data_IF_453419693322
#
_entry.id   IF_453419693322
#
_cell.length_a   1.000
_cell.length_b   1.000
_cell.length_c   1.000
_cell.angle_alpha   90.00
_cell.angle_beta   90.00
_cell.angle_gamma   90.00
#
_symmetry.space_group_name_H-M   'P 1'
#
loop_
_entity.id
_entity.type
_entity.pdbx_description
1 polymer ?
#
# COMPACT_ATOMS: atom_id res chain seq x y z
N UNK A 1 -24.02 29.11 2.66
CA UNK A 1 -23.13 28.46 2.18
C UNK A 1 -22.50 27.07 2.37
N UNK A 2 -22.69 26.04 1.72
CA UNK A 2 -21.66 24.46 1.78
C UNK A 2 -20.63 25.02 2.61
N UNK A 3 -19.86 24.57 3.67
CA UNK A 3 -18.48 24.22 3.97
C UNK A 3 -18.16 23.46 3.11
N UNK A 4 -17.11 23.98 2.67
CA UNK A 4 -15.97 23.28 1.83
C UNK A 4 -15.88 21.90 2.60
N UNK A 5 -15.80 20.71 2.49
CA UNK A 5 -15.48 19.76 2.88
C UNK A 5 -14.01 18.98 2.57
N UNK A 6 -13.63 18.84 3.53
CA UNK A 6 -12.16 18.33 3.07
C UNK A 6 -12.16 16.79 3.03
N UNK A 7 -11.34 16.90 1.63
CA UNK A 7 -10.82 15.40 1.13
C UNK A 7 -9.98 14.17 1.45
N UNK A 8 -10.54 12.89 2.19
CA UNK A 8 -9.78 12.17 2.38
C UNK A 8 -9.65 11.23 2.01
N UNK A 9 -8.63 10.17 1.59
CA UNK A 9 -8.36 8.74 1.09
C UNK A 9 -8.13 7.61 1.94
N UNK A 10 -9.30 7.02 1.97
CA UNK A 10 -9.40 5.65 3.36
C UNK A 10 -9.24 4.51 2.53
N UNK A 11 -8.14 3.42 3.05
CA UNK A 11 -7.82 2.36 2.56
C UNK A 11 -8.63 1.07 3.45
N UNK A 12 -9.19 0.26 2.94
CA UNK A 12 -9.59 -1.01 3.79
C UNK A 12 -9.03 -2.25 3.31
N UNK A 13 -8.32 -2.36 4.54
CA UNK A 13 -7.53 -3.29 4.68
C UNK A 13 -8.07 -4.72 5.59
N UNK A 14 -7.97 -6.41 5.48
CA UNK A 14 -8.23 -6.83 6.18
C UNK A 14 -8.26 -8.57 5.05
N UNK A 15 -8.28 -9.17 6.13
CA UNK A 15 -8.03 -10.96 5.63
C UNK A 15 -9.01 -11.19 4.40
N UNK A 16 -8.98 -12.36 3.27
CA UNK A 16 -9.90 -12.71 2.03
C UNK A 16 -11.01 -13.40 3.03
N UNK A 17 -12.26 -12.94 2.81
CA UNK A 17 -13.59 -13.31 3.60
C UNK A 17 -14.02 -13.00 4.71
N UNK A 18 -13.10 -11.22 5.17
CA UNK A 18 -13.49 -11.14 6.18
C UNK A 18 -14.62 -9.49 5.97
N UNK A 19 -14.87 -9.96 4.66
CA UNK A 19 -16.52 -9.05 3.76
C UNK A 19 -15.99 -7.41 3.24
N UNK A 20 -14.67 -7.21 3.49
CA UNK A 20 -13.89 -5.80 2.95
C UNK A 20 -14.77 -5.10 1.62
N UNK A 21 -15.18 -6.14 0.85
CA UNK A 21 -15.77 -5.75 -0.20
C UNK A 21 -17.45 -5.34 0.18
N UNK A 22 -17.94 -6.45 0.81
CA UNK A 22 -19.54 -6.41 0.85
C UNK A 22 -19.85 -4.98 1.84
N UNK A 23 -18.69 -4.82 2.99
CA UNK A 23 -18.70 -3.94 4.31
C UNK A 23 -18.58 -2.33 3.00
N UNK A 24 -17.53 -2.22 2.69
CA UNK A 24 -17.10 -1.11 1.69
C UNK A 24 -18.73 -0.72 0.93
N UNK A 25 -19.19 -1.76 0.36
CA UNK A 25 -19.77 -1.79 -0.87
C UNK A 25 -21.55 -1.05 0.24
N UNK A 26 -21.82 -1.48 0.89
CA UNK A 26 -22.78 -1.48 1.75
C UNK A 26 -22.64 0.23 2.06
N UNK A 27 -21.40 0.74 2.51
CA UNK A 27 -21.23 1.67 3.17
C UNK A 27 -21.23 3.07 2.04
N UNK A 28 -20.94 2.87 0.89
CA UNK A 28 -21.26 3.72 -0.42
C UNK A 28 -22.42 3.76 -0.64
N UNK A 29 -23.08 2.59 -0.32
CA UNK A 29 -24.78 2.83 -0.83
C UNK A 29 -25.44 3.53 0.15
N UNK A 30 -25.55 3.24 1.80
CA UNK A 30 -26.09 3.69 2.37
C UNK A 30 -25.49 5.36 2.69
N UNK A 31 -24.13 5.90 2.03
CA UNK A 31 -23.79 7.46 2.00
C UNK A 31 -24.34 8.41 0.79
N UNK A 32 -24.74 7.14 -0.28
CA UNK A 32 -25.57 8.34 -1.36
C UNK A 32 -24.78 8.18 -2.40
N UNK A 33 -23.42 7.36 -1.95
CA UNK A 33 -22.58 7.51 -3.45
C UNK A 33 -22.63 6.83 -4.73
N UNK A 34 -24.14 6.62 -4.60
CA UNK A 34 -24.31 5.85 -6.05
C UNK A 34 -25.85 6.72 -6.18
N UNK A 35 -25.96 6.49 -7.89
CA UNK A 35 -27.36 7.76 -8.00
C UNK A 35 -28.13 6.17 -8.21
N UNK A 36 -29.35 6.46 -7.83
CA UNK A 36 -30.78 5.96 -7.27
C UNK A 36 -30.85 4.82 -8.54
N UNK A 37 -30.71 5.32 -9.98
CA UNK A 37 -30.94 4.67 -11.18
C UNK A 37 -29.66 3.72 -11.78
N UNK A 38 -28.49 4.30 -10.83
CA UNK A 38 -27.73 3.24 -11.24
C UNK A 38 -27.84 1.89 -9.97
N UNK A 39 -28.51 2.13 -8.59
CA UNK A 39 -29.35 1.40 -7.90
C UNK A 39 -29.76 -0.03 -8.47
N UNK A 40 -30.82 0.52 -8.63
CA UNK A 40 -32.05 -0.36 -9.56
C UNK A 40 -31.29 -1.13 -10.46
N UNK A 41 -30.05 -0.61 -11.24
CA UNK A 41 -29.89 -1.36 -12.62
C UNK A 41 -29.06 -2.57 -12.09
N UNK A 42 -28.29 -2.24 -10.73
CA UNK A 42 -27.52 -3.09 -10.29
C UNK A 42 -27.85 -4.43 -9.80
N UNK A 43 -29.24 -4.00 -8.54
CA UNK A 43 -29.70 -5.06 -7.72
C UNK A 43 -30.39 -5.86 -9.05
N UNK A 44 -31.09 -5.48 -9.95
CA UNK A 44 -31.28 -6.70 -11.04
C UNK A 44 -30.36 -6.96 -11.76
N UNK A 45 -29.23 -6.94 -11.90
CA UNK A 45 -27.79 -7.14 -12.15
C UNK A 45 -27.58 -8.45 -11.44
N UNK A 46 -27.60 -8.57 -10.03
CA UNK A 46 -27.04 -9.67 -9.02
C UNK A 46 -28.03 -10.37 -8.84
N UNK A 47 -29.76 -10.15 -8.72
CA UNK A 47 -30.53 -10.89 -9.27
C UNK A 47 -30.07 -11.93 -9.97
N UNK A 48 -30.37 -11.47 -11.25
CA UNK A 48 -30.03 -12.19 -12.12
C UNK A 48 -29.08 -13.06 -12.50
N UNK A 49 -27.74 -12.83 -11.61
CA UNK A 49 -26.55 -13.11 -11.79
C UNK A 49 -26.68 -14.70 -10.63
N UNK A 50 -27.61 -14.60 -9.60
CA UNK A 50 -27.90 -15.39 -8.54
C UNK A 50 -26.83 -14.99 -7.16
N UNK A 51 -26.22 -13.76 -7.27
CA UNK A 51 -25.84 -13.03 -6.33
C UNK A 51 -26.07 -13.13 -4.85
N UNK A 52 -27.12 -13.10 -4.60
CA UNK A 52 -27.98 -12.92 -3.27
C UNK A 52 -27.20 -12.16 -2.27
N UNK A 53 -26.06 -13.00 -1.82
CA UNK A 53 -25.46 -12.97 -0.60
C UNK A 53 -24.20 -11.80 -0.55
N UNK A 54 -23.90 -11.29 -2.09
CA UNK A 54 -22.51 -10.11 -2.63
C UNK A 54 -23.31 -9.53 -3.19
N UNK A 55 -24.46 -9.14 -3.20
CA UNK A 55 -24.85 -7.71 -3.98
C UNK A 55 -24.12 -6.75 -4.01
N UNK A 56 -23.89 -5.99 -2.95
CA UNK A 56 -22.71 -5.06 -2.84
C UNK A 56 -21.54 -5.39 -2.71
N UNK A 57 -20.40 -6.14 -2.97
CA UNK A 57 -19.37 -6.73 -2.87
C UNK A 57 -19.40 -6.63 -5.09
N UNK A 58 -20.09 -6.70 -6.05
CA UNK A 58 -20.49 -7.18 -7.22
C UNK A 58 -20.99 -5.81 -7.16
N UNK A 59 -21.92 -4.58 -7.01
CA UNK A 59 -21.69 -3.66 -7.39
C UNK A 59 -20.34 -2.59 -7.09
N UNK A 60 -19.63 -2.89 -6.01
CA UNK A 60 -18.34 -2.66 -5.81
C UNK A 60 -17.38 -3.00 -6.80
N UNK A 61 -17.20 -4.29 -7.24
CA UNK A 61 -16.61 -4.71 -8.63
C UNK A 61 -16.88 -4.16 -9.88
N UNK A 62 -18.27 -3.57 -10.20
CA UNK A 62 -18.71 -3.01 -11.51
C UNK A 62 -18.19 -0.72 -11.27
N UNK A 63 -18.19 -0.54 -10.02
CA UNK A 63 -18.05 0.67 -9.65
C UNK A 63 -16.16 1.06 -9.74
N UNK A 64 -15.39 0.29 -10.54
CA UNK A 64 -14.12 0.66 -10.52
C UNK A 64 -13.77 2.04 -10.41
N UNK A 65 -14.35 3.06 -11.10
CA UNK A 65 -14.30 4.28 -11.00
C UNK A 65 -14.60 5.34 -10.38
N UNK A 66 -15.31 4.67 -9.39
CA UNK A 66 -16.90 5.84 -8.56
C UNK A 66 -16.74 4.99 -7.01
N UNK A 67 -15.84 4.65 -6.40
CA UNK A 67 -15.87 4.50 -4.86
C UNK A 67 -15.75 5.58 -4.24
N UNK A 68 -16.62 6.63 -3.91
CA UNK A 68 -16.38 8.10 -3.62
C UNK A 68 -17.74 8.26 -2.63
N UNK A 69 -17.88 8.80 -1.59
CA UNK A 69 -18.95 9.00 -0.38
C UNK A 69 -18.83 10.56 0.03
N UNK A 70 -19.97 10.89 0.74
CA UNK A 70 -19.78 12.28 1.85
C UNK A 70 -20.41 11.77 2.92
N UNK A 71 -19.42 12.57 3.55
CA UNK A 71 -20.07 12.44 5.49
C UNK A 71 -20.55 13.75 5.60
N UNK A 72 -20.53 14.41 6.88
CA UNK A 72 -20.82 15.57 7.16
C UNK A 72 -19.84 16.57 7.20
N UNK A 73 -18.61 16.08 7.01
CA UNK A 73 -17.10 16.77 6.86
C UNK A 73 -16.32 16.40 6.23
N UNK A 74 -16.47 15.20 5.40
CA UNK A 74 -15.45 15.05 4.60
C UNK A 74 -16.32 14.73 3.64
N UNK A 75 -14.90 14.38 2.30
CA UNK A 75 -15.61 14.12 0.76
C UNK A 75 -14.44 12.57 0.96
N UNK A 76 -14.99 11.52 1.11
CA UNK A 76 -14.03 10.28 0.98
C UNK A 76 -14.13 9.42 -0.23
N UNK A 77 -12.49 9.02 -0.55
CA UNK A 77 -12.34 8.53 -1.69
C UNK A 77 -12.11 7.17 -1.12
N UNK A 78 -12.38 5.49 -1.48
CA UNK A 78 -12.13 4.31 -1.14
C UNK A 78 -11.26 3.78 -2.03
N UNK A 79 -9.75 3.52 -1.53
CA UNK A 79 -8.71 3.49 -2.44
C UNK A 79 -8.81 1.78 -2.18
N UNK A 80 -8.82 0.88 -3.57
CA UNK A 80 -8.81 -0.32 -3.48
C UNK A 80 -7.42 -1.14 -2.81
N UNK A 81 -7.60 -1.85 -1.75
CA UNK A 81 -6.60 -2.70 -1.48
C UNK A 81 -7.12 -4.09 -1.22
N UNK A 82 -6.83 -4.84 -2.18
CA UNK A 82 -7.20 -6.33 -2.68
C UNK A 82 -6.41 -6.46 -1.48
N UNK A 83 -7.27 -8.10 -0.88
CA UNK A 83 -6.36 -8.90 0.35
C UNK A 83 -6.31 -10.33 0.03
N UNK A 84 -5.95 -10.76 -1.41
CA UNK A 84 -5.56 -11.64 -1.75
C UNK A 84 -3.95 -11.43 -2.35
N UNK A 85 -3.24 -12.65 -2.21
CA UNK A 85 -1.44 -12.41 -1.96
C UNK A 85 -0.89 -11.88 -3.27
N UNK A 86 -1.93 -12.55 -4.51
CA UNK A 86 -1.98 -11.88 -5.74
C UNK A 86 -1.52 -10.92 -5.93
N UNK A 87 -2.09 -9.51 -5.19
CA UNK A 87 -2.58 -8.29 -5.55
C UNK A 87 -1.64 -7.73 -4.38
N UNK A 88 -0.54 -7.84 -3.34
CA UNK A 88 0.13 -6.91 -2.33
C UNK A 88 0.61 -5.64 -3.06
N UNK A 89 1.30 -5.79 -4.68
CA UNK A 89 1.75 -4.56 -5.21
C UNK A 89 0.37 -3.33 -5.10
N UNK A 90 -0.82 -3.90 -5.47
CA UNK A 90 -1.87 -2.68 -5.32
C UNK A 90 -2.11 -2.56 -3.95
N UNK A 91 -2.10 -3.50 -3.13
CA UNK A 91 -2.26 -3.09 -1.78
C UNK A 91 -1.21 -1.88 -1.58
N UNK A 92 0.08 -2.26 -1.72
CA UNK A 92 1.40 -1.27 -1.07
C UNK A 92 1.17 0.11 -2.24
N UNK A 93 0.62 -0.11 -3.46
CA UNK A 93 0.41 1.51 -4.21
C UNK A 93 -1.13 2.20 -3.74
N UNK A 94 -2.03 1.17 -3.53
CA UNK A 94 -3.03 1.86 -3.02
C UNK A 94 -3.23 2.72 -1.26
N UNK A 95 -2.12 1.54 -0.57
CA UNK A 95 -1.82 1.98 1.14
C UNK A 95 -0.90 3.30 1.01
N UNK A 96 -0.34 3.89 -0.15
CA UNK A 96 1.11 5.11 0.09
C UNK A 96 -0.26 6.22 -0.37
N UNK A 97 -1.42 6.03 -0.77
CA UNK A 97 -2.31 7.27 -1.62
C UNK A 97 -3.26 7.56 -0.35
N UNK A 98 -3.18 6.38 1.02
CA UNK A 98 -4.29 6.60 1.78
C UNK A 98 -4.27 7.50 2.94
N UNK A 99 -4.94 8.20 3.48
CA UNK A 99 -4.65 9.20 4.51
C UNK A 99 -5.14 8.44 5.63
N UNK A 100 -5.88 7.27 5.79
CA UNK A 100 -6.36 6.49 6.85
C UNK A 100 -6.62 5.01 6.65
N UNK A 101 -6.28 4.35 7.39
CA UNK A 101 -6.78 2.82 6.99
C UNK A 101 -8.04 2.28 8.15
N UNK A 102 -8.59 1.30 7.59
CA UNK A 102 -10.14 1.06 7.63
C UNK A 102 -9.36 -0.66 8.14
N UNK A 103 -9.22 -1.08 9.06
CA UNK A 103 -8.98 -2.98 9.40
C UNK A 103 -9.82 -3.35 9.71
N UNK A 104 -10.48 -4.44 8.64
CA UNK A 104 -11.81 -5.30 8.91
C UNK A 104 -11.55 -6.74 9.39
N UNK A 105 -11.89 -7.30 10.58
CA UNK A 105 -12.01 -8.50 11.27
C UNK A 105 -12.96 -8.94 11.52
N UNK A 106 -13.01 -10.38 10.58
CA UNK A 106 -14.16 -11.22 10.97
C UNK A 106 -14.55 -11.73 12.56
N UNK A 107 -15.87 -11.49 12.83
CA UNK A 107 -16.04 -12.52 13.99
C UNK A 107 -16.42 -13.77 14.32
N UNK A 108 -16.44 -14.57 12.98
CA UNK A 108 -16.66 -15.61 12.84
C UNK A 108 -15.85 -16.72 13.53
N UNK A 109 -16.67 -17.77 14.54
CA UNK A 109 -15.51 -18.96 15.13
C UNK A 109 -15.02 -19.09 13.47
N UNK A 110 -13.64 -19.60 13.49
CA UNK A 110 -12.35 -20.67 12.82
C UNK A 110 -11.83 -18.87 11.82
N UNK A 111 -12.71 -17.85 11.38
CA UNK A 111 -12.51 -16.89 10.58
C UNK A 111 -11.78 -15.84 11.28
N UNK A 112 -12.09 -15.61 12.11
CA UNK A 112 -11.36 -14.68 13.24
C UNK A 112 -9.86 -15.48 13.83
N UNK A 113 -9.90 -16.51 13.73
CA UNK A 113 -8.49 -17.64 14.29
C UNK A 113 -7.69 -18.09 12.64
N UNK A 114 -8.45 -17.59 11.45
CA UNK A 114 -7.53 -18.18 10.27
C UNK A 114 -6.82 -16.57 9.88
N UNK A 115 -8.15 -15.16 10.36
CA UNK A 115 -7.14 -14.10 9.98
C UNK A 115 -6.14 -13.44 10.64
N UNK A 116 -5.72 -14.00 11.93
CA UNK A 116 -4.68 -13.86 12.61
C UNK A 116 -3.79 -14.95 13.41
N UNK A 117 -3.74 -15.90 12.19
CA UNK A 117 -2.31 -16.72 12.36
C UNK A 117 -1.99 -16.75 11.54
N UNK A 118 -0.52 -17.35 11.73
CA UNK A 118 0.51 -17.11 11.04
C UNK A 118 0.54 -17.16 9.51
N UNK A 119 -0.52 -17.58 9.09
CA UNK A 119 -0.57 -17.32 7.20
C UNK A 119 -1.42 -16.44 7.18
N UNK A 120 -2.34 -16.07 8.27
CA UNK A 120 -3.79 -14.76 7.88
C UNK A 120 -3.33 -13.47 7.81
N UNK A 121 -3.67 -12.53 7.11
CA UNK A 121 -3.57 -11.86 6.23
C UNK A 121 -3.90 -10.43 7.61
N UNK A 122 -4.71 -10.79 8.36
CA UNK A 122 -4.66 -9.74 9.57
C UNK A 122 -3.42 -9.49 10.15
N UNK A 123 -1.90 -10.40 10.49
CA UNK A 123 -1.19 -10.36 10.90
C UNK A 123 0.08 -10.78 9.93
N UNK A 124 0.42 -9.21 9.23
CA UNK A 124 1.74 -9.65 8.33
C UNK A 124 2.92 -10.25 9.21
N UNK A 125 3.47 -11.28 9.42
CA UNK A 125 4.25 -11.88 9.82
C UNK A 125 5.73 -12.42 8.10
N UNK A 126 6.48 -11.77 7.97
CA UNK A 126 7.37 -12.36 7.36
C UNK A 126 7.60 -13.48 7.47
N UNK A 127 7.39 -14.09 6.98
CA UNK A 127 7.59 -15.96 6.89
C UNK A 127 9.31 -16.30 7.93
N UNK A 128 9.26 -17.18 8.60
CA UNK A 128 10.45 -17.16 9.45
C UNK A 128 11.64 -17.97 8.73
N UNK A 129 11.44 -18.56 7.52
CA UNK A 129 12.44 -18.94 6.51
C UNK A 129 13.24 -18.40 5.73
N UNK A 130 13.01 -17.48 5.38
CA UNK A 130 14.28 -16.89 4.54
C UNK A 130 14.90 -15.29 5.17
N UNK A 131 16.57 -15.40 5.00
CA UNK A 131 17.49 -15.18 5.86
C UNK A 131 17.94 -13.74 4.21
N UNK A 132 18.06 -12.74 4.76
CA UNK A 132 18.72 -11.58 4.03
C UNK A 132 19.77 -11.34 4.31
N UNK A 133 20.88 -11.42 3.33
CA UNK A 133 22.25 -11.65 3.36
C UNK A 133 22.69 -10.63 2.46
N UNK A 134 23.89 -9.79 2.53
CA UNK A 134 24.52 -8.84 1.67
C UNK A 134 24.68 -9.47 0.10
N UNK A 135 24.17 -8.56 -0.87
CA UNK A 135 23.75 -9.09 -2.13
C UNK A 135 22.71 -9.48 -2.81
N UNK A 136 21.76 -10.00 -1.97
CA UNK A 136 20.37 -9.86 -2.36
C UNK A 136 19.72 -9.18 -2.61
N UNK A 137 18.82 -9.71 -4.02
CA UNK A 137 18.68 -8.30 -5.15
C UNK A 137 16.45 -8.22 -4.76
N UNK A 138 16.21 -8.17 -3.88
CA UNK A 138 14.42 -8.32 -3.88
C UNK A 138 13.76 -6.89 -4.58
N UNK A 139 12.81 -7.09 -5.28
CA UNK A 139 11.55 -5.84 -5.53
C UNK A 139 11.49 -4.98 -4.64
N UNK A 140 12.22 -3.81 -4.92
CA UNK A 140 11.56 -2.64 -4.20
C UNK A 140 10.63 -2.10 -4.44
N UNK A 141 9.28 -1.79 -3.75
CA UNK A 141 8.11 -1.07 -3.96
C UNK A 141 8.51 -0.10 -3.58
N UNK A 142 8.60 1.76 -3.91
CA UNK A 142 8.73 2.38 -3.49
C UNK A 142 7.57 3.43 -3.90
N UNK A 143 6.31 3.62 -3.62
CA UNK A 143 5.44 4.35 -3.97
C UNK A 143 4.90 4.10 -5.52
N UNK A 144 5.04 4.54 -6.36
CA UNK A 144 4.71 4.49 -7.77
C UNK A 144 5.90 3.74 -8.42
N UNK A 145 6.87 3.19 -8.05
CA UNK A 145 8.12 3.17 -8.28
C UNK A 145 8.40 1.60 -8.06
N UNK A 146 8.48 0.04 -9.17
CA UNK A 146 9.00 -1.22 -8.84
C UNK A 146 9.77 -1.40 -9.53
N UNK A 147 10.73 -1.60 -8.72
CA UNK A 147 12.39 -1.95 -9.43
C UNK A 147 13.21 -2.48 -8.49
N UNK A 148 14.23 -3.77 -9.23
CA UNK A 148 14.96 -4.53 -8.30
C UNK A 148 16.21 -3.39 -8.30
N UNK A 149 16.12 -4.10 -6.42
CA UNK A 149 17.05 -2.96 -5.72
C UNK A 149 17.99 -4.26 -4.99
N UNK A 150 19.41 -4.04 -5.12
CA UNK A 150 20.54 -4.93 -4.39
C UNK A 150 20.50 -4.65 -2.61
N UNK A 151 20.86 -5.53 -2.16
CA UNK A 151 21.16 -5.11 -0.58
C UNK A 151 22.41 -4.85 -0.71
N UNK A 152 23.07 -3.97 -0.72
CA UNK A 152 24.70 -3.52 -1.20
C UNK A 152 25.76 -4.08 0.62
N UNK A 153 25.04 -3.79 1.53
CA UNK A 153 25.84 -4.16 2.96
C UNK A 153 24.70 -4.04 3.81
N UNK A 154 24.87 -4.74 4.65
CA UNK A 154 23.83 -4.67 6.22
C UNK A 154 24.50 -4.19 7.42
N UNK A 155 24.19 -2.48 7.61
CA UNK A 155 25.19 -1.72 8.40
C UNK A 155 25.29 -2.21 9.47
N UNK A 156 23.49 -2.15 10.43
CA UNK A 156 23.47 -2.15 11.56
C UNK A 156 22.11 -3.17 12.00
N UNK A 157 22.26 -4.53 12.93
CA UNK A 157 21.19 -4.76 13.58
C UNK A 157 20.83 -4.14 14.54
N UNK A 158 19.22 -3.80 14.54
CA UNK A 158 18.44 -2.65 15.02
C UNK A 158 17.79 -3.32 16.22
N UNK A 159 17.05 -3.13 17.55
CA UNK A 159 16.13 -3.42 17.86
C UNK A 159 14.72 -2.32 17.40
N UNK A 160 13.76 -3.53 17.02
CA UNK A 160 12.54 -2.77 16.31
C UNK A 160 11.88 -1.97 17.29
N UNK A 161 12.26 -1.76 18.58
CA UNK A 161 11.34 -0.94 19.06
C UNK A 161 12.12 0.59 19.67
N UNK A 162 13.22 0.50 20.12
CA UNK A 162 14.10 1.01 20.88
C UNK A 162 15.20 1.92 19.86
N UNK A 163 15.19 1.40 18.58
CA UNK A 163 16.22 1.57 17.64
C UNK A 163 17.66 1.78 18.23
N UNK A 164 18.02 1.29 19.44
CA UNK A 164 18.96 0.66 19.67
C UNK A 164 19.85 -0.30 18.36
N UNK A 165 21.24 0.17 18.41
CA UNK A 165 21.88 -1.31 17.67
C UNK A 165 22.41 -2.04 18.63
N UNK A 166 22.03 -3.25 17.87
CA UNK A 166 22.49 -4.73 18.40
C UNK A 166 23.76 -5.13 18.15
N UNK A 167 23.54 -5.14 16.46
CA UNK A 167 24.90 -5.71 16.39
C UNK A 167 25.39 -4.66 14.87
N UNK A 168 26.76 -4.59 14.74
CA UNK A 168 27.26 -4.11 13.81
C UNK A 168 27.55 -5.09 12.53
N UNK A 169 27.51 -4.95 11.44
CA UNK A 169 27.36 -5.91 10.39
C UNK A 169 27.29 -7.19 10.25
N UNK A 170 25.71 -7.53 10.43
CA UNK A 170 25.08 -8.71 10.70
C UNK A 170 25.86 -9.21 9.33
N UNK A 171 25.92 -10.63 9.37
CA UNK A 171 26.42 -11.38 8.47
C UNK A 171 25.02 -11.31 7.59
N UNK A 172 23.47 -12.01 8.21
CA UNK A 172 22.05 -12.30 7.81
C UNK A 172 21.18 -11.44 8.66
N UNK A 173 19.91 -11.02 8.36
CA UNK A 173 19.00 -10.77 8.66
C UNK A 173 17.90 -11.80 8.99
N UNK A 174 17.09 -12.35 10.31
CA UNK A 174 16.37 -13.05 10.33
C UNK A 174 14.52 -12.61 9.98
N UNK A 175 13.79 -13.12 9.96
CA UNK A 175 12.18 -12.53 10.34
C UNK A 175 12.15 -12.32 11.78
N UNK A 176 11.46 -11.06 11.75
CA UNK A 176 11.54 -10.15 13.33
C UNK A 176 12.81 -9.16 13.60
N UNK A 177 13.65 -9.12 12.67
CA UNK A 177 15.41 -8.03 12.78
C UNK A 177 14.66 -7.27 12.20
N UNK A 178 15.13 -6.45 13.05
CA UNK A 178 15.19 -4.76 12.53
C UNK A 178 16.54 -4.07 12.21
N UNK A 179 17.02 -3.82 11.01
CA UNK A 179 18.16 -3.44 10.38
C UNK A 179 18.40 -2.17 9.40
N UNK A 180 19.39 -1.19 9.85
CA UNK A 180 20.18 -0.58 8.67
C UNK A 180 20.48 -0.75 7.00
N UNK A 181 19.90 -0.61 6.24
CA UNK A 181 20.70 -1.65 5.31
C UNK A 181 21.35 -0.18 4.16
N UNK A 182 22.11 -0.49 3.37
CA UNK A 182 22.36 0.18 2.12
C UNK A 182 21.98 -0.39 1.18
N UNK A 183 21.17 0.40 0.12
CA UNK A 183 20.12 -0.35 -1.07
C UNK A 183 20.88 0.24 -2.13
N UNK A 184 21.39 -0.54 -3.13
CA UNK A 184 21.74 0.27 -4.63
C UNK A 184 20.22 0.01 -5.67
N UNK A 185 19.78 0.60 -6.64
CA UNK A 185 18.62 0.48 -7.07
C UNK A 185 19.70 -0.01 -8.14
N UNK A 186 18.64 -0.73 -9.30
CA UNK A 186 19.33 -1.75 -10.28
C UNK A 186 19.38 -0.52 -11.78
N UNK A 187 18.32 0.23 -11.24
CA UNK A 187 17.41 1.37 -12.21
C UNK A 187 17.54 2.55 -11.84
N UNK A 188 17.48 3.90 -12.91
CA UNK A 188 17.15 5.04 -11.98
C UNK A 188 16.43 5.41 -11.26
N UNK A 189 15.75 5.81 -10.03
CA UNK A 189 15.03 6.01 -9.20
C UNK A 189 15.10 6.79 -8.42
N UNK A 190 13.23 7.66 -8.02
CA UNK A 190 13.52 8.85 -7.16
C UNK A 190 13.01 8.30 -6.10
N UNK A 191 13.46 8.66 -4.57
CA UNK A 191 13.39 8.27 -3.39
C UNK A 191 13.61 9.66 -2.49
N UNK A 192 13.11 9.95 -1.49
CA UNK A 192 13.87 10.79 -0.46
C UNK A 192 13.84 10.38 1.11
N UNK A 193 13.71 10.89 1.59
CA UNK A 193 14.09 10.64 3.03
C UNK A 193 12.84 11.03 3.87
N UNK A 194 12.10 9.30 4.55
CA UNK A 194 11.07 9.90 5.08
C UNK A 194 10.69 11.11 6.16
N UNK A 195 11.72 11.36 6.81
CA UNK A 195 11.84 12.80 7.44
C UNK A 195 11.38 13.79 6.83
N UNK A 196 11.87 13.82 5.50
CA UNK A 196 11.76 15.17 4.54
C UNK A 196 10.56 15.12 3.83
N UNK A 197 10.19 14.07 3.24
CA UNK A 197 8.90 13.76 2.79
C UNK A 197 8.27 12.25 2.75
N UNK A 198 7.13 12.00 3.34
CA UNK A 198 5.98 10.56 3.01
C UNK A 198 7.03 9.69 2.39
N UNK A 199 7.26 10.08 1.38
CA UNK A 199 7.52 9.17 -0.28
C UNK A 199 8.71 7.93 0.37
N UNK A 200 9.17 8.34 1.75
CA UNK A 200 10.19 7.09 1.87
C UNK A 200 9.97 6.03 2.42
N UNK A 201 8.38 5.58 2.58
CA UNK A 201 8.21 4.36 2.93
C UNK A 201 8.33 3.33 1.74
N UNK A 202 8.61 1.93 1.94
CA UNK A 202 8.78 1.00 0.42
C UNK A 202 8.96 -0.74 1.43
N UNK A 203 8.64 -1.23 0.64
CA UNK A 203 8.19 -2.84 0.70
C UNK A 203 9.10 -3.54 -0.21
N UNK A 204 9.81 -4.72 0.26
CA UNK A 204 10.68 -5.46 -0.51
C UNK A 204 9.69 -6.68 -0.35
N UNK A 205 9.78 -7.08 -2.01
CA UNK A 205 9.12 -8.28 -2.44
C UNK A 205 9.88 -8.82 -3.00
N UNK A 206 9.41 -10.45 -2.28
CA UNK A 206 10.53 -11.23 -3.49
C UNK A 206 9.14 -12.41 -3.64
N UNK A 207 9.21 -12.93 -4.95
CA UNK A 207 8.37 -14.12 -5.33
C UNK A 207 6.88 -13.81 -4.64
N UNK A 208 6.67 -12.35 -5.09
CA UNK A 208 5.18 -11.92 -4.81
C UNK A 208 4.97 -12.05 -3.70
N UNK A 209 5.97 -12.25 -2.74
CA UNK A 209 5.46 -11.69 -1.07
C UNK A 209 6.58 -10.78 -0.36
N UNK A 210 5.63 -9.98 0.51
CA UNK A 210 6.54 -9.14 1.21
C UNK A 210 7.55 -9.79 1.91
N UNK A 211 8.74 -9.42 1.83
CA UNK A 211 9.33 -9.87 2.68
C UNK A 211 9.84 -8.99 3.62
N UNK A 212 9.94 -7.94 3.25
CA UNK A 212 10.31 -6.87 4.78
C UNK A 212 9.74 -5.37 3.96
N UNK A 213 9.76 -4.75 4.73
CA UNK A 213 9.16 -2.98 5.03
C UNK A 213 10.17 -2.16 5.60
N UNK A 214 10.21 -0.62 5.12
CA UNK A 214 11.54 -0.08 5.45
C UNK A 214 10.96 1.54 5.15
N UNK A 215 11.68 2.45 5.95
CA UNK A 215 11.67 3.67 5.58
C UNK A 215 12.51 4.28 5.10
N UNK A 216 12.75 5.02 4.19
CA UNK A 216 14.22 5.71 3.41
C UNK A 216 14.87 6.57 4.93
N UNK A 217 16.33 6.37 5.39
CA UNK A 217 16.84 7.18 6.45
C UNK A 217 17.41 8.09 5.51
N UNK A 218 18.13 7.93 4.46
CA UNK A 218 19.26 8.83 3.55
C UNK A 218 19.18 8.13 2.78
N UNK A 219 19.41 9.22 1.22
CA UNK A 219 19.65 8.76 0.35
C UNK A 219 20.70 9.77 -0.40
N UNK A 220 21.96 9.11 -0.91
CA UNK A 220 22.79 9.32 -2.08
C UNK A 220 22.33 9.90 -3.20
N UNK A 221 22.34 11.33 -3.17
CA UNK A 221 21.46 11.87 -4.77
C UNK A 221 22.68 12.58 -5.42
N UNK A 222 22.15 11.39 -6.83
CA UNK A 222 23.20 11.30 -7.86
C UNK A 222 23.25 13.03 -8.60
N UNK A 223 24.86 13.29 -8.50
CA UNK A 223 25.01 14.71 -8.60
C UNK A 223 24.36 15.30 -10.04
N UNK A 224 23.62 16.41 -10.17
CA UNK A 224 22.51 16.96 -11.00
C UNK A 224 23.37 17.07 -12.32
N UNK A 225 23.74 16.02 -13.01
CA UNK A 225 23.80 16.47 -14.85
C UNK A 225 23.05 17.44 -15.26
N UNK A 226 23.41 18.19 -16.21
CA UNK A 226 22.51 19.16 -16.97
C UNK A 226 21.63 18.24 -17.58
N UNK A 227 20.40 18.36 -17.56
CA UNK A 227 19.49 17.49 -17.91
C UNK A 227 19.12 17.92 -19.60
N UNK A 228 19.04 17.27 -20.70
CA UNK A 228 19.05 17.79 -22.03
C UNK A 228 17.38 18.75 -21.56
N UNK A 229 17.62 19.84 -21.34
CA UNK A 229 16.72 21.34 -21.39
C UNK A 229 15.64 21.37 -22.94
N UNK A 230 14.62 20.91 -22.30
CA UNK A 230 13.26 21.19 -23.83
C UNK A 230 13.68 22.76 -24.31
N UNK A 231 13.54 22.78 -25.60
CA UNK A 231 13.57 24.24 -26.27
C UNK A 231 12.52 25.22 -25.22
N UNK A 232 11.92 25.00 -24.74
CA UNK A 232 10.52 25.75 -23.75
C UNK A 232 11.18 25.91 -22.64
N UNK A 233 12.17 25.60 -22.05
CA UNK A 233 12.42 25.70 -20.81
C UNK A 233 13.84 26.56 -21.08
N UNK A 234 14.52 26.19 -21.93
CA UNK A 234 15.69 27.16 -22.60
C UNK A 234 14.87 28.49 -22.67
N UNK A 235 13.74 28.66 -23.13
CA UNK A 235 13.16 29.65 -23.81
C UNK A 235 12.80 30.58 -22.23
N UNK A 236 12.35 29.99 -21.39
CA UNK A 236 11.92 31.06 -20.28
C UNK A 236 13.24 31.07 -19.26
N UNK A 237 14.12 30.58 -19.65
CA UNK A 237 15.26 30.84 -18.70
C UNK A 237 16.03 32.25 -19.06
N UNK A 238 16.04 32.26 -20.45
CA UNK A 238 16.07 33.70 -21.19
C UNK A 238 15.78 34.59 -20.90
N UNK A 239 14.03 34.49 -20.29
CA UNK A 239 13.27 35.94 -20.73
C UNK A 239 12.74 36.25 -19.18
N UNK A 240 14.20 35.78 -17.95
CA UNK A 240 14.66 36.32 -17.00
C UNK A 240 15.87 36.88 -17.06
#
# INVERSE_FOLDING_TARGET
MRKEKTRVNIVVIGHIDSSKSTTTGHLIYKCGGIDKRNIEKFEKGAAEMGKGSAEHAWVLGKLKAERKFETNKYYVTIVDAPGHRDFIENMITGTSQADRAILIVAAGVDEFEAGVSKHGQTCDYPKPSMSISAGYAPVLNCQAALIACKCAELKDKIDHRSGKKLEDGPEFLKSGDAAIVDMAPGKPTCTENFSNYPLGHFAFCDIRQTVAVGVVKAVDKKAAGAGKGTKSAQKAQKAK
#
